data_IF_517242827883
#
_entry.id   IF_517242827883
#
_cell.length_a   1.000
_cell.length_b   1.000
_cell.length_c   1.000
_cell.angle_alpha   90.00
_cell.angle_beta   90.00
_cell.angle_gamma   90.00
#
_symmetry.space_group_name_H-M   'P 1'
#
loop_
_entity.id
_entity.type
_entity.pdbx_description
1 polymer ?
#
# COMPACT_ATOMS: atom_id res chain seq x y z
N UNK A 1 -12.08 0.98 14.11
CA UNK A 1 -10.77 0.10 13.29
C UNK A 1 -10.81 0.24 12.29
N UNK A 2 -9.72 0.10 11.54
CA UNK A 2 -9.37 0.68 10.67
C UNK A 2 -9.32 -0.93 9.79
N UNK A 3 -9.24 -0.85 7.87
CA UNK A 3 -9.26 -2.05 7.18
C UNK A 3 -8.29 -1.71 5.93
N UNK A 4 -7.38 -2.53 5.45
CA UNK A 4 -6.51 -2.49 4.46
C UNK A 4 -7.17 -3.18 3.54
N UNK A 5 -7.24 -3.01 2.47
CA UNK A 5 -7.61 -4.13 1.12
C UNK A 5 -6.19 -3.76 0.20
N UNK A 6 -5.68 -5.15 -0.35
CA UNK A 6 -4.68 -5.16 -0.57
C UNK A 6 -5.23 -5.79 -2.30
N UNK A 7 -5.19 -5.16 -3.32
CA UNK A 7 -5.30 -5.53 -4.74
C UNK A 7 -4.63 -5.34 -5.73
N UNK A 8 -4.95 -4.77 -7.15
CA UNK A 8 -4.12 -4.15 -8.17
C UNK A 8 -3.48 -2.80 -7.12
N UNK A 9 -4.59 -1.39 -6.75
CA UNK A 9 -4.33 -1.08 -5.91
C UNK A 9 -4.52 -1.56 -4.31
N UNK A 10 -4.09 -0.25 -3.46
CA UNK A 10 -4.74 -0.36 -2.03
C UNK A 10 -5.13 0.73 -1.51
N UNK A 11 -6.20 -0.02 -0.49
CA UNK A 11 -7.22 0.90 -0.02
C UNK A 11 -7.19 1.10 1.59
N UNK A 12 -7.10 2.08 2.49
CA UNK A 12 -7.32 1.50 3.73
C UNK A 12 -8.10 3.16 4.12
N UNK A 13 -9.33 2.39 4.67
CA UNK A 13 -10.51 2.94 5.18
C UNK A 13 -10.41 2.55 6.91
N UNK A 14 -11.02 3.90 7.64
CA UNK A 14 -11.09 3.83 8.97
C UNK A 14 -12.65 4.42 9.83
N UNK A 15 -13.59 3.93 9.94
CA UNK A 15 -14.59 4.19 10.47
C UNK A 15 -14.23 5.33 11.60
N UNK A 16 -14.80 5.86 11.36
CA UNK A 16 -15.24 6.92 12.63
C UNK A 16 -16.21 7.48 13.04
N UNK A 17 -17.38 6.83 13.00
CA UNK A 17 -19.04 6.70 13.42
C UNK A 17 -19.59 7.56 12.64
N UNK A 18 -20.74 7.82 13.73
CA UNK A 18 -21.81 8.23 12.82
C UNK A 18 -21.64 10.35 12.74
N UNK A 19 -20.34 10.55 12.98
CA UNK A 19 -19.28 11.85 12.55
C UNK A 19 -18.83 11.81 12.14
N UNK A 20 -19.26 12.88 10.89
CA UNK A 20 -18.08 13.23 10.01
C UNK A 20 -16.88 14.12 10.14
N UNK A 21 -15.77 13.77 9.78
CA UNK A 21 -14.32 13.80 10.08
C UNK A 21 -13.59 14.09 8.99
N UNK A 22 -13.82 16.09 8.45
CA UNK A 22 -13.04 16.22 7.49
C UNK A 22 -11.43 16.25 7.79
N UNK A 23 -10.78 15.34 6.47
CA UNK A 23 -9.19 15.37 6.38
C UNK A 23 -8.70 17.12 6.08
N UNK A 24 -7.73 16.86 7.04
CA UNK A 24 -6.91 17.70 6.65
C UNK A 24 -5.37 17.54 6.03
N UNK A 25 -5.27 16.33 5.90
CA UNK A 25 -3.76 16.10 5.41
C UNK A 25 -4.03 15.29 4.31
N UNK A 26 -5.01 15.49 2.93
CA UNK A 26 -5.20 14.19 1.90
C UNK A 26 -5.57 13.34 1.55
N UNK A 27 -6.54 13.37 2.98
CA UNK A 27 -7.53 12.05 2.82
C UNK A 27 -9.07 12.50 2.52
N UNK A 28 -9.78 11.12 2.03
CA UNK A 28 -11.08 11.45 1.77
C UNK A 28 -12.21 10.84 2.52
N UNK A 29 -12.98 12.10 3.00
CA UNK A 29 -14.40 11.65 4.09
C UNK A 29 -15.15 10.71 2.87
N UNK A 30 -15.22 9.52 3.84
CA UNK A 30 -16.57 8.90 2.54
C UNK A 30 -17.84 8.73 4.00
N UNK A 31 -18.78 7.80 3.36
CA UNK A 31 -20.13 7.00 4.18
C UNK A 31 -19.65 5.51 4.25
N UNK A 32 -19.13 5.35 5.30
CA UNK A 32 -18.88 3.85 5.54
C UNK A 32 -19.85 2.59 5.13
N UNK A 33 -20.91 3.16 5.74
CA UNK A 33 -22.17 2.32 5.50
C UNK A 33 -23.60 2.85 5.96
N UNK A 34 -24.95 2.73 5.72
CA UNK A 34 -26.01 3.12 6.39
C UNK A 34 -27.00 1.90 6.43
N UNK A 35 -27.40 1.86 7.82
CA UNK A 35 -28.32 0.53 8.54
C UNK A 35 -29.14 1.60 9.10
N UNK A 36 -30.42 0.79 8.78
CA UNK A 36 -31.72 1.56 9.92
C UNK A 36 -31.51 3.20 10.70
N UNK A 37 -31.64 3.88 9.64
CA UNK A 37 -31.66 5.18 9.38
C UNK A 37 -29.99 6.18 9.87
N UNK A 38 -29.43 4.90 10.46
CA UNK A 38 -28.37 5.89 11.07
C UNK A 38 -27.14 5.63 9.67
N UNK A 39 -26.34 6.42 9.75
CA UNK A 39 -25.18 6.69 8.32
C UNK A 39 -23.71 6.80 9.59
N UNK A 40 -22.81 5.91 8.75
CA UNK A 40 -21.24 6.00 9.55
C UNK A 40 -20.15 6.38 8.61
N UNK A 41 -19.42 7.05 8.98
CA UNK A 41 -18.49 7.47 7.75
C UNK A 41 -17.45 6.73 8.05
N UNK A 42 -15.85 7.11 7.08
CA UNK A 42 -14.98 6.72 7.44
C UNK A 42 -13.96 7.90 6.80
N UNK A 43 -12.58 7.92 7.15
CA UNK A 43 -11.23 8.32 6.67
C UNK A 43 -11.41 7.65 5.56
N UNK A 44 -10.87 7.24 4.63
CA UNK A 44 -10.47 6.78 3.11
C UNK A 44 -8.78 7.61 2.56
N UNK A 45 -7.88 6.15 2.45
CA UNK A 45 -6.67 6.50 1.64
C UNK A 45 -6.24 5.60 0.86
N UNK A 46 -6.42 6.21 -0.54
CA UNK A 46 -6.37 5.46 -1.45
C UNK A 46 -4.68 5.07 -2.59
N UNK A 47 -4.35 4.27 -2.31
CA UNK A 47 -2.31 3.54 -3.02
C UNK A 47 -3.08 3.22 -4.97
N UNK A 48 -2.84 4.17 -5.58
CA UNK A 48 -3.19 3.18 -6.68
C UNK A 48 -2.53 2.20 -7.15
N UNK A 49 -1.23 2.14 -7.31
CA UNK A 49 0.08 1.19 -6.97
C UNK A 49 0.09 0.26 -5.99
N UNK A 50 -0.78 -1.03 -5.63
CA UNK A 50 -0.03 -2.21 -4.83
C UNK A 50 0.02 -2.92 -5.81
N UNK A 51 -0.38 -4.13 -5.94
CA UNK A 51 -0.01 -4.86 -6.42
C UNK A 51 0.02 -5.29 -8.40
N UNK A 52 -0.06 -4.13 -8.51
CA UNK A 52 0.01 -3.34 -10.08
C UNK A 52 1.68 -3.53 -10.07
N UNK A 53 2.31 -2.64 -9.18
CA UNK A 53 3.59 -3.36 -9.07
C UNK A 53 4.14 -4.90 -9.49
N UNK A 54 3.84 -5.67 -8.96
CA UNK A 54 4.40 -6.97 -9.18
C UNK A 54 3.69 -7.72 -10.70
N UNK A 55 2.83 -6.82 -10.79
CA UNK A 55 2.36 -7.49 -12.51
C UNK A 55 3.48 -6.69 -13.46
N UNK A 56 3.31 -5.72 -12.93
CA UNK A 56 4.74 -4.68 -14.16
C UNK A 56 5.77 -5.36 -14.07
N UNK A 57 6.60 -5.68 -12.87
CA UNK A 57 8.00 -6.36 -12.58
C UNK A 57 7.97 -7.94 -13.42
N UNK A 58 6.58 -8.77 -13.52
CA UNK A 58 6.76 -9.81 -14.28
C UNK A 58 6.58 -9.77 -15.46
N UNK A 59 5.08 -8.51 -16.32
CA UNK A 59 5.06 -8.70 -17.58
C UNK A 59 5.63 -8.08 -18.19
N UNK A 60 5.74 -6.43 -17.90
CA UNK A 60 6.82 -5.56 -18.44
C UNK A 60 8.55 -5.39 -18.27
N UNK A 61 8.82 -5.83 -17.18
CA UNK A 61 10.38 -5.92 -16.91
C UNK A 61 10.73 -7.24 -17.07
N UNK A 62 9.77 -8.71 -17.36
CA UNK A 62 10.20 -9.67 -17.17
C UNK A 62 11.10 -10.45 -15.47
N UNK A 63 11.30 -9.21 -14.92
CA UNK A 63 12.07 -10.12 -13.64
C UNK A 63 11.98 -11.60 -12.91
N UNK A 64 10.36 -11.62 -13.14
CA UNK A 64 9.68 -12.99 -12.34
C UNK A 64 9.04 -13.39 -13.75
N UNK A 65 8.53 -15.01 -13.53
CA UNK A 65 7.78 -15.90 -14.31
C UNK A 65 6.32 -15.62 -14.34
N UNK A 66 5.74 -15.68 -12.74
CA UNK A 66 4.92 -15.39 -12.06
C UNK A 66 4.74 -14.37 -10.99
N UNK A 67 3.98 -14.31 -10.63
CA UNK A 67 3.69 -13.33 -9.18
C UNK A 67 4.20 -13.67 -7.97
N UNK A 68 3.79 -15.07 -7.67
CA UNK A 68 4.10 -15.96 -6.58
C UNK A 68 5.56 -16.01 -6.01
N UNK A 69 6.52 -15.75 -7.60
CA UNK A 69 8.05 -15.83 -7.29
C UNK A 69 8.38 -14.58 -6.47
N UNK A 70 7.53 -13.73 -6.56
CA UNK A 70 8.36 -12.10 -5.99
C UNK A 70 8.73 -12.14 -4.38
N UNK A 71 8.09 -13.12 -3.48
CA UNK A 71 8.15 -13.18 -2.01
C UNK A 71 8.98 -14.11 -2.31
N UNK A 72 9.61 -15.37 -2.68
CA UNK A 72 10.75 -16.61 -3.13
C UNK A 72 12.07 -15.75 -3.36
N UNK A 73 11.78 -15.10 -4.49
CA UNK A 73 13.34 -13.92 -4.69
C UNK A 73 13.86 -12.74 -3.93
N UNK A 74 12.62 -12.36 -3.03
CA UNK A 74 12.34 -11.48 -1.60
C UNK A 74 13.56 -12.00 -0.67
N UNK A 75 13.03 -13.01 -0.22
CA UNK A 75 13.35 -13.95 1.08
C UNK A 75 15.10 -14.17 0.67
N UNK A 76 15.22 -14.34 -0.78
CA UNK A 76 16.81 -14.77 -0.56
C UNK A 76 18.01 -13.64 -0.32
N UNK A 77 17.17 -12.52 -0.25
CA UNK A 77 18.02 -11.20 0.52
C UNK A 77 17.61 -11.31 1.66
N UNK A 78 18.85 -10.40 2.22
CA UNK A 78 18.43 -9.87 3.39
C UNK A 78 17.86 -8.26 3.88
N UNK A 79 18.28 -7.65 3.01
CA UNK A 79 17.50 -6.56 2.84
C UNK A 79 17.57 -6.29 1.28
N UNK A 80 17.28 -4.63 1.33
CA UNK A 80 16.67 -4.06 -0.78
C UNK A 80 18.42 -3.46 -1.09
N UNK A 81 19.56 -3.78 0.19
CA UNK A 81 20.68 -3.19 -0.32
C UNK A 81 20.78 -1.91 -1.07
N UNK A 82 20.02 -0.71 -0.06
CA UNK A 82 20.09 0.51 -0.24
C UNK A 82 18.84 0.73 -1.06
N UNK A 83 18.33 0.03 -1.95
CA UNK A 83 17.08 -0.05 -3.00
C UNK A 83 16.31 0.36 -2.44
N UNK A 84 15.32 1.50 -3.53
CA UNK A 84 14.26 2.12 -3.21
C UNK A 84 13.40 1.80 -4.53
N UNK A 85 12.22 1.17 -4.34
CA UNK A 85 11.13 1.82 -5.56
C UNK A 85 10.28 2.84 -5.29
N UNK A 86 9.77 3.70 -6.08
CA UNK A 86 8.71 4.17 -5.50
C UNK A 86 7.37 3.86 -6.89
N UNK A 87 6.57 3.13 -6.99
CA UNK A 87 5.63 2.82 -7.56
C UNK A 87 4.54 4.36 -8.27
N UNK A 88 4.93 4.76 -8.42
CA UNK A 88 4.09 5.96 -8.88
C UNK A 88 3.97 5.77 -10.60
N UNK A 89 3.35 4.98 -11.16
CA UNK A 89 3.20 4.75 -12.52
C UNK A 89 2.36 5.60 -13.19
N UNK A 90 1.39 5.71 -12.47
CA UNK A 90 0.03 6.80 -13.12
C UNK A 90 0.01 8.14 -11.73
N UNK A 91 1.11 8.12 -11.30
CA UNK A 91 1.14 9.84 -9.87
C UNK A 91 0.81 8.57 -8.79
N UNK A 92 1.01 9.33 -7.79
CA UNK A 92 0.77 8.98 -6.29
C UNK A 92 -0.78 9.77 -6.04
N UNK A 93 -1.07 8.04 -5.48
CA UNK A 93 -2.22 8.55 -4.04
C UNK A 93 -2.32 9.16 -3.35
N UNK A 94 -3.09 9.00 -2.04
CA UNK A 94 -2.97 9.78 -0.75
C UNK A 94 -1.78 8.99 -0.07
N UNK A 95 -0.92 9.68 0.61
CA UNK A 95 -1.76 11.43 1.23
C UNK A 95 -1.05 12.08 0.30
N UNK A 96 -0.08 12.13 -0.78
CA UNK A 96 0.94 13.18 -1.36
C UNK A 96 -0.28 13.54 -2.86
N UNK A 97 -1.16 12.91 -3.47
CA UNK A 97 -1.33 13.55 -4.37
C UNK A 97 -1.17 14.24 -5.97
N UNK A 98 0.04 13.43 -5.66
CA UNK A 98 0.89 14.29 -7.23
C UNK A 98 0.64 12.87 -8.13
N UNK A 99 0.00 14.02 -9.27
CA UNK A 99 -0.19 12.65 -10.58
C UNK A 99 0.51 13.29 -11.98
N UNK A 100 1.70 13.96 -11.25
CA UNK A 100 2.64 13.97 -12.55
C UNK A 100 3.76 13.71 -11.48
N UNK A 101 4.24 12.65 -10.50
CA UNK A 101 4.99 11.76 -10.22
C UNK A 101 4.96 10.89 -11.32
N UNK A 102 6.17 10.29 -11.06
CA UNK A 102 6.70 9.07 -11.97
C UNK A 102 7.56 7.78 -11.35
N UNK A 103 6.82 6.53 -11.39
CA UNK A 103 7.83 5.67 -10.67
C UNK A 103 9.42 5.62 -10.82
N UNK A 104 10.19 5.59 -9.67
CA UNK A 104 11.61 5.98 -9.71
C UNK A 104 12.18 4.53 -9.35
N UNK A 105 13.36 4.12 -9.26
CA UNK A 105 14.18 3.30 -8.50
C UNK A 105 15.56 4.16 -8.61
N UNK A 106 15.64 3.79 -7.24
CA UNK A 106 17.30 4.66 -6.49
C UNK A 106 18.06 3.73 -5.65
N UNK A 107 18.83 4.29 -5.42
CA UNK A 107 20.05 3.79 -4.11
C UNK A 107 20.43 2.17 -4.95
N UNK A 108 20.62 2.45 -6.55
CA UNK A 108 21.38 1.12 -7.14
C UNK A 108 22.75 1.25 -6.79
N UNK A 109 23.40 0.29 -6.32
CA UNK A 109 24.97 0.11 -6.05
C UNK A 109 24.98 -1.10 -7.20
N UNK A 110 26.39 -1.39 -7.10
CA UNK A 110 27.14 -2.21 -7.94
C UNK A 110 26.65 -4.23 -7.70
N UNK A 111 25.67 -3.73 -6.12
CA UNK A 111 25.99 -4.76 -5.66
C UNK A 111 24.18 -5.56 -5.82
N UNK A 112 23.93 -4.87 -5.99
CA UNK A 112 22.02 -4.62 -6.00
C UNK A 112 22.14 -5.61 -7.26
N UNK A 113 20.89 -6.72 -7.20
CA UNK A 113 20.25 -7.87 -7.95
C UNK A 113 18.75 -8.03 -7.87
N UNK A 114 18.80 -8.75 -9.04
CA UNK A 114 17.10 -8.52 -9.24
C UNK A 114 16.19 -8.50 -7.87
N UNK A 115 16.56 -9.50 -7.20
CA UNK A 115 16.45 -9.83 -5.80
C UNK A 115 15.89 -8.78 -4.38
N UNK A 116 16.97 -7.84 -4.70
CA UNK A 116 17.04 -6.55 -4.20
C UNK A 116 15.43 -5.76 -4.40
N UNK A 117 15.30 -5.67 -5.87
CA UNK A 117 14.55 -4.78 -6.54
C UNK A 117 13.33 -5.15 -6.65
N UNK A 118 13.23 -6.52 -6.05
CA UNK A 118 11.83 -7.68 -5.99
C UNK A 118 11.39 -7.46 -4.79
N UNK A 119 12.19 -7.00 -3.21
CA UNK A 119 11.96 -7.02 -2.03
C UNK A 119 12.10 -5.30 -2.16
N UNK A 120 12.61 -4.86 -2.73
CA UNK A 120 12.28 -2.93 -2.39
C UNK A 120 11.11 -2.96 -3.11
N UNK A 121 10.13 -3.80 -4.19
CA UNK A 121 8.94 -3.44 -4.75
C UNK A 121 7.86 -4.20 -3.16
N UNK A 122 8.25 -4.76 -2.65
CA UNK A 122 7.15 -5.62 -1.41
C UNK A 122 7.41 -4.18 -0.52
N UNK A 123 8.01 -3.98 0.00
CA UNK A 123 8.65 -2.92 1.10
C UNK A 123 8.04 -1.59 0.58
N UNK A 124 8.03 -1.25 -0.70
CA UNK A 124 7.23 0.16 -1.37
C UNK A 124 5.84 0.34 -0.77
N UNK A 125 5.18 -1.16 -1.32
CA UNK A 125 3.61 -1.38 -1.05
C UNK A 125 3.46 -1.09 0.52
N UNK A 126 4.30 -1.40 1.52
CA UNK A 126 3.91 -1.49 2.69
C UNK A 126 4.34 0.03 2.98
N UNK A 127 5.26 0.57 2.71
CA UNK A 127 5.96 2.06 2.84
C UNK A 127 4.66 2.98 2.78
N UNK A 128 4.23 2.91 1.64
CA UNK A 128 3.03 3.21 1.30
C UNK A 128 1.56 3.49 2.19
N UNK A 129 1.48 2.00 2.48
CA UNK A 129 0.37 1.66 3.42
C UNK A 129 1.11 2.31 4.41
N UNK A 130 2.44 2.11 5.26
CA UNK A 130 2.10 3.71 6.23
C UNK A 130 1.75 4.73 6.46
N UNK A 131 2.74 5.69 5.46
CA UNK A 131 2.78 6.99 5.13
C UNK A 131 0.76 7.50 5.64
N UNK A 132 -0.17 6.66 4.17
CA UNK A 132 -1.74 7.09 4.86
C UNK A 132 -2.09 6.45 6.26
N UNK A 133 -1.74 5.41 6.72
CA UNK A 133 -2.31 5.08 8.02
C UNK A 133 -1.70 6.03 9.28
N UNK A 134 -0.32 6.87 9.29
CA UNK A 134 0.10 7.68 9.98
C UNK A 134 -1.05 8.84 10.00
N UNK A 135 -1.19 8.93 8.47
CA UNK A 135 -1.90 10.22 8.02
C UNK A 135 -3.57 9.93 8.53
N UNK A 136 -4.56 8.92 8.66
CA UNK A 136 -4.88 8.73 9.16
C UNK A 136 -5.46 8.99 10.56
N UNK A 137 -4.66 8.11 11.50
CA UNK A 137 -4.53 8.51 12.57
C UNK A 137 -4.38 10.21 13.29
N UNK A 138 -3.51 11.00 12.96
CA UNK A 138 -3.10 12.29 12.48
C UNK A 138 -4.59 12.88 12.66
N UNK A 139 -5.70 12.20 11.38
CA UNK A 139 -6.31 13.38 11.27
C UNK A 139 -7.99 12.89 12.41
N UNK A 140 -7.76 11.63 12.18
CA UNK A 140 -9.03 10.74 13.15
C UNK A 140 -8.91 11.40 14.45
N UNK A 141 -7.23 11.42 15.13
CA UNK A 141 -7.08 11.60 16.80
C UNK A 141 -7.08 10.07 17.28
N UNK A 142 -7.62 9.39 16.20
CA UNK A 142 -7.35 7.88 17.31
C UNK A 142 -6.15 7.04 16.90
N UNK A 143 -5.65 6.28 18.17
CA UNK A 143 -4.56 5.77 17.94
C UNK A 143 -5.27 4.18 17.71
N UNK A 144 -4.79 3.79 16.52
CA UNK A 144 -5.10 2.44 15.45
C UNK A 144 -4.47 1.21 16.19
N UNK A 145 -4.81 0.61 17.38
CA UNK A 145 -4.25 -0.37 17.49
C UNK A 145 -4.76 -2.48 17.05
N UNK A 146 -4.95 -2.01 15.64
CA UNK A 146 -5.29 -2.83 14.93
C UNK A 146 -5.02 -2.76 13.30
N UNK A 147 -5.42 -3.18 12.71
CA UNK A 147 -5.57 -3.03 11.35
C UNK A 147 -5.88 -4.84 10.27
N UNK A 148 -6.95 -4.26 10.16
CA UNK A 148 -7.72 -5.76 9.47
C UNK A 148 -6.68 -5.82 7.88
N UNK A 149 -6.77 -6.58 7.39
CA UNK A 149 -6.33 -7.12 6.39
C UNK A 149 -6.86 -7.89 5.26
N UNK A 150 -7.20 -7.46 4.44
CA UNK A 150 -7.86 -8.29 3.34
C UNK A 150 -6.99 -8.44 1.58
N UNK A 151 -6.89 -9.66 1.66
CA UNK A 151 -6.13 -9.91 0.13
C UNK A 151 -7.29 -10.32 -0.52
N UNK A 152 -6.76 -9.67 -1.88
CA UNK A 152 -7.33 -10.05 -2.91
C UNK A 152 -6.65 -11.60 -3.13
N UNK A 153 -7.65 -12.76 -4.18
CA UNK A 153 -7.09 -14.03 -3.76
C UNK A 153 -6.03 -14.22 -4.82
N UNK A 154 -5.12 -13.19 -5.37
CA UNK A 154 -4.00 -13.01 -5.98
C UNK A 154 -3.09 -13.08 -4.96
N UNK A 155 -3.14 -11.91 -3.99
CA UNK A 155 -2.08 -11.57 -2.80
C UNK A 155 -2.13 -12.19 -1.90
N UNK A 156 -3.23 -13.09 -1.38
CA UNK A 156 -2.98 -13.85 -0.18
C UNK A 156 -1.99 -15.00 0.36
N UNK A 157 -0.81 -15.11 -0.41
CA UNK A 157 0.44 -15.22 0.17
C UNK A 157 1.41 -14.72 0.41
N UNK A 158 1.28 -13.29 -0.45
CA UNK A 158 2.94 -12.33 -0.32
C UNK A 158 3.00 -11.42 1.24
N UNK A 159 1.42 -11.63 1.90
CA UNK A 159 1.74 -10.51 2.96
C UNK A 159 1.44 -11.07 4.19
N UNK A 160 0.74 -12.50 4.26
CA UNK A 160 0.59 -13.51 5.78
C UNK A 160 1.87 -13.43 6.07
N UNK A 161 3.21 -13.53 6.11
CA UNK A 161 4.41 -13.61 6.74
C UNK A 161 4.74 -11.72 7.43
N UNK A 162 4.23 -10.79 7.21
CA UNK A 162 4.16 -9.47 7.51
C UNK A 162 3.22 -9.08 8.42
N UNK A 163 2.22 -9.44 8.68
CA UNK A 163 0.88 -9.44 10.06
C UNK A 163 1.45 -10.14 11.22
N UNK A 164 1.35 -9.25 11.99
CA UNK A 164 1.68 -9.28 13.47
C UNK A 164 0.78 -10.55 13.95
#
# INVERSE_FOLDING_TARGET
>A
MAKNTYGTGCFILMNTGEKIVPSRNGLLTTIAWGVNGKVEYALEGSIFIAGAVVQWLRDELGMINSSEEIEKYALKVKDTNGVYLVPAFVGLGAPYWDMYARGIIVGLTRGAKKEHILRAAEEAIAYQSRDVLEVIQKDSGINLKKLKVIFSPLYYQFFYPLSP
#
